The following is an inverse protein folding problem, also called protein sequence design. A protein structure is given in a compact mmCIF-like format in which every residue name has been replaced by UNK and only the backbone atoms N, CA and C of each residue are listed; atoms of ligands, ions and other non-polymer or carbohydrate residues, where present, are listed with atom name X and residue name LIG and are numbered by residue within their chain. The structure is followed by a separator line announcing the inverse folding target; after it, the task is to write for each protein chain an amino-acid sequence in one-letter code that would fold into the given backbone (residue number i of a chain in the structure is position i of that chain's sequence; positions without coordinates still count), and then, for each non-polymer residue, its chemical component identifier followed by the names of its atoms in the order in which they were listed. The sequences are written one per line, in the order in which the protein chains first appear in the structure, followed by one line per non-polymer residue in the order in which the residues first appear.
data_IF_926563212859
#
_entry.id   IF_926563212859
#
_cell.length_a   1.000
_cell.length_b   1.000
_cell.length_c   1.000
_cell.angle_alpha   90.00
_cell.angle_beta   90.00
_cell.angle_gamma   90.00
#
_symmetry.space_group_name_H-M   'P 1'
#
loop_
_entity.id
_entity.type
_entity.pdbx_description
1 polymer ?
#
# COMPACT_ATOMS: atom_id res chain seq x y z
N UNK A 1 11.65 25.73 -28.58
CA UNK A 1 11.33 24.69 -29.04
C UNK A 1 12.10 23.68 -28.52
N UNK A 2 12.88 23.59 -27.77
CA UNK A 2 13.23 22.10 -26.55
C UNK A 2 12.40 21.55 -26.06
N UNK A 3 11.28 22.56 -25.32
CA UNK A 3 10.70 21.79 -23.90
C UNK A 3 9.32 21.08 -24.69
N UNK A 4 9.25 20.84 -26.06
CA UNK A 4 8.01 20.30 -27.20
C UNK A 4 9.15 19.15 -26.95
N UNK A 5 10.10 19.28 -27.69
CA UNK A 5 10.96 17.55 -27.96
C UNK A 5 11.68 16.83 -27.43
N UNK A 6 11.66 17.78 -25.75
CA UNK A 6 11.98 16.95 -24.57
C UNK A 6 10.42 16.11 -24.22
N UNK A 7 9.53 17.15 -24.01
CA UNK A 7 7.83 16.46 -23.85
C UNK A 7 7.45 15.14 -24.97
N UNK A 8 7.60 15.35 -26.01
CA UNK A 8 7.51 14.62 -26.79
C UNK A 8 8.35 13.46 -26.99
N UNK A 9 9.57 13.81 -27.01
CA UNK A 9 10.73 12.40 -26.85
C UNK A 9 10.72 11.49 -25.71
N UNK A 10 10.76 12.36 -24.41
CA UNK A 10 10.14 11.68 -23.32
C UNK A 10 9.11 10.38 -23.41
N UNK A 11 7.66 10.94 -23.88
CA UNK A 11 6.72 10.14 -24.12
C UNK A 11 6.54 9.14 -24.78
N UNK A 12 7.02 9.95 -26.48
CA UNK A 12 7.47 8.87 -27.32
C UNK A 12 8.29 7.15 -26.70
N UNK A 13 9.25 7.54 -26.05
CA UNK A 13 10.25 6.99 -25.42
C UNK A 13 9.74 5.99 -24.41
N UNK A 14 8.68 6.38 -23.44
CA UNK A 14 8.06 5.56 -22.63
C UNK A 14 7.00 4.64 -23.39
N UNK A 15 6.68 4.71 -24.27
CA UNK A 15 5.70 4.67 -25.29
C UNK A 15 6.69 3.15 -25.71
N UNK A 16 7.73 3.27 -26.93
CA UNK A 16 8.25 2.52 -27.12
C UNK A 16 9.03 1.64 -26.58
N UNK A 17 9.23 1.95 -25.11
CA UNK A 17 9.77 1.23 -24.45
C UNK A 17 8.67 -0.15 -23.60
N UNK A 18 7.17 0.16 -23.61
CA UNK A 18 6.60 -0.03 -23.83
C UNK A 18 6.12 0.27 -22.01
N UNK A 19 6.42 1.30 -21.25
CA UNK A 19 6.26 1.23 -19.79
C UNK A 19 5.10 1.87 -19.46
N UNK A 20 4.56 0.55 -18.62
CA UNK A 20 3.01 0.72 -18.09
C UNK A 20 2.97 1.71 -16.80
N UNK A 21 4.06 1.47 -15.79
CA UNK A 21 3.93 2.64 -15.04
C UNK A 21 5.62 3.47 -14.35
N UNK A 22 5.15 4.36 -14.58
CA UNK A 22 6.18 5.14 -13.76
C UNK A 22 6.19 6.11 -12.02
N UNK A 23 7.21 5.38 -11.68
CA UNK A 23 7.85 5.82 -10.02
C UNK A 23 8.65 6.96 -9.99
N UNK A 24 8.80 7.87 -9.43
CA UNK A 24 9.83 8.83 -9.00
C UNK A 24 9.86 8.53 -7.66
N UNK A 25 11.19 9.07 -7.88
CA UNK A 25 11.77 9.77 -6.10
C UNK A 25 11.01 10.84 -5.72
N UNK A 26 11.10 11.37 -4.47
CA UNK A 26 10.89 12.70 -3.90
C UNK A 26 11.72 13.74 -4.72
N UNK A 27 11.43 14.84 -5.24
CA UNK A 27 12.14 16.15 -5.97
C UNK A 27 13.18 16.83 -5.20
N UNK A 28 14.69 16.82 -5.32
CA UNK A 28 15.17 17.58 -4.71
C UNK A 28 14.97 19.10 -4.69
N UNK A 29 14.70 19.85 -4.22
CA UNK A 29 14.47 21.36 -4.10
C UNK A 29 15.43 22.22 -3.73
N UNK A 30 16.27 22.92 -4.14
CA UNK A 30 17.11 24.07 -3.72
C UNK A 30 16.62 24.73 -2.48
N UNK A 31 17.62 25.13 -1.62
CA UNK A 31 17.39 25.33 -0.18
C UNK A 31 17.52 27.28 -0.15
N UNK A 32 17.44 27.60 -1.47
CA UNK A 32 18.11 29.13 -2.47
C UNK A 32 18.58 29.18 -3.83
N UNK A 33 18.79 30.66 -3.97
CA UNK A 33 20.04 30.79 -4.94
C UNK A 33 19.04 31.64 -6.13
N UNK A 34 19.88 31.51 -7.24
CA UNK A 34 19.13 32.53 -8.09
C UNK A 34 19.78 31.99 -9.39
N UNK A 35 18.96 31.62 -10.52
CA UNK A 35 18.92 30.99 -12.17
C UNK A 35 18.88 32.02 -13.05
N UNK A 36 20.53 32.32 -13.75
CA UNK A 36 19.63 33.39 -14.87
C UNK A 36 19.03 32.11 -16.24
N UNK A 37 17.80 33.21 -16.11
CA UNK A 37 17.31 32.63 -17.60
C UNK A 37 16.81 34.03 -18.83
N UNK A 38 16.45 33.30 -19.71
CA UNK A 38 15.57 34.24 -20.87
C UNK A 38 14.80 35.29 -20.26
N UNK A 39 14.08 35.02 -18.98
CA UNK A 39 13.28 35.98 -17.89
C UNK A 39 13.61 37.10 -17.08
N UNK A 40 15.34 36.78 -17.08
CA UNK A 40 15.87 37.39 -16.34
C UNK A 40 16.51 36.69 -14.90
N UNK A 41 16.75 37.10 -13.95
CA UNK A 41 17.05 36.52 -12.78
C UNK A 41 16.00 36.10 -11.93
N UNK A 42 16.17 34.85 -12.13
CA UNK A 42 14.74 34.18 -10.98
C UNK A 42 15.13 33.42 -9.28
N UNK A 43 14.59 33.35 -8.74
CA UNK A 43 14.81 32.83 -7.33
C UNK A 43 14.54 31.52 -7.59
N UNK A 44 15.76 30.77 -6.54
CA UNK A 44 15.22 29.21 -6.40
C UNK A 44 14.69 28.55 -5.65
N UNK A 45 14.12 27.64 -5.13
CA UNK A 45 13.36 27.29 -5.87
C UNK A 45 12.25 28.31 -7.35
N UNK A 46 12.75 27.46 -8.71
CA UNK A 46 12.21 28.69 -9.42
C UNK A 46 10.52 28.50 -9.38
N UNK A 47 9.77 29.59 -9.54
CA UNK A 47 8.30 30.40 -8.90
C UNK A 47 7.43 29.38 -10.05
N UNK A 48 7.71 28.65 -11.15
CA UNK A 48 6.99 27.10 -11.99
C UNK A 48 7.00 26.42 -11.85
N UNK A 49 7.95 25.57 -10.87
CA UNK A 49 8.50 24.68 -10.31
C UNK A 49 8.08 24.26 -9.22
N UNK A 50 7.67 25.33 -7.91
CA UNK A 50 6.81 25.27 -6.95
C UNK A 50 5.55 24.77 -7.58
N UNK A 51 4.58 25.64 -8.49
CA UNK A 51 3.28 25.63 -9.08
C UNK A 51 2.80 24.48 -9.54
N UNK A 52 4.10 23.40 -10.13
CA UNK A 52 4.09 22.35 -11.00
C UNK A 52 3.84 20.94 -9.89
N UNK A 53 4.86 21.35 -9.05
CA UNK A 53 5.16 20.54 -7.91
C UNK A 53 4.37 20.55 -6.56
N UNK A 54 2.97 21.17 -6.36
CA UNK A 54 1.96 20.94 -5.61
C UNK A 54 1.62 19.88 -5.70
N UNK A 55 1.36 18.89 -4.24
CA UNK A 55 1.14 18.15 -3.90
C UNK A 55 2.15 16.87 -4.15
N UNK A 56 3.09 17.12 -4.89
CA UNK A 56 4.64 16.31 -5.03
C UNK A 56 5.31 16.32 -3.80
N UNK A 57 5.67 14.77 -3.08
CA UNK A 57 6.84 14.77 -2.46
C UNK A 57 8.04 15.44 -3.01
N UNK A 58 8.44 16.23 -2.00
CA UNK A 58 9.41 17.12 -2.27
C UNK A 58 10.47 17.01 -1.39
N UNK A 59 11.81 16.86 -1.20
CA UNK A 59 12.84 17.44 0.03
C UNK A 59 14.19 18.28 -0.19
N UNK A 60 14.56 19.24 0.46
CA UNK A 60 15.24 20.54 0.67
C UNK A 60 16.69 19.62 0.34
N UNK A 61 17.27 20.56 -0.31
CA UNK A 61 19.01 20.28 -0.87
C UNK A 61 19.97 21.57 -0.18
N UNK A 62 20.96 21.26 -0.01
CA UNK A 62 21.71 22.94 0.41
C UNK A 62 22.44 23.47 -0.99
N UNK A 63 21.94 22.76 -2.12
CA UNK A 63 22.48 23.14 -2.97
C UNK A 63 22.03 24.26 -3.75
N UNK A 64 22.89 25.54 -4.37
CA UNK A 64 22.07 26.97 -4.69
C UNK A 64 21.84 26.66 -6.13
N UNK A 65 21.97 25.56 -6.81
CA UNK A 65 21.82 25.64 -8.37
C UNK A 65 20.24 24.87 -8.51
N UNK A 66 19.66 25.03 -10.27
CA UNK A 66 18.73 24.58 -10.17
C UNK A 66 18.58 23.17 -10.30
N UNK A 67 17.96 21.99 -9.69
CA UNK A 67 18.44 20.70 -10.15
C UNK A 67 17.27 20.15 -10.43
N UNK A 68 15.68 20.87 -10.70
CA UNK A 68 14.56 20.05 -11.21
C UNK A 68 14.28 21.05 -11.70
N UNK A 69 14.55 21.46 -13.59
CA UNK A 69 13.94 21.97 -14.54
C UNK A 69 12.26 22.58 -14.88
N UNK A 70 11.38 23.60 -15.04
CA UNK A 70 10.29 23.23 -15.34
C UNK A 70 9.40 22.32 -16.08
N UNK A 71 10.65 21.60 -16.93
CA UNK A 71 10.07 20.87 -17.86
C UNK A 71 9.98 19.39 -17.26
N UNK A 72 11.15 18.90 -16.74
CA UNK A 72 11.37 18.04 -15.52
C UNK A 72 10.37 17.90 -14.49
N UNK A 73 10.24 19.02 -14.06
CA UNK A 73 8.82 19.03 -13.22
C UNK A 73 7.90 18.71 -13.54
N UNK A 74 7.36 19.11 -14.78
CA UNK A 74 5.99 18.75 -15.33
C UNK A 74 6.19 17.08 -15.60
N UNK A 75 7.31 17.38 -16.32
CA UNK A 75 6.97 15.60 -16.60
C UNK A 75 7.23 14.46 -15.80
N UNK A 76 7.82 14.19 -14.25
CA UNK A 76 8.25 14.54 -12.99
C UNK A 76 6.31 13.70 -12.24
N UNK A 77 5.75 15.41 -12.89
CA UNK A 77 4.62 15.59 -11.66
C UNK A 77 3.23 15.17 -13.12
N UNK A 78 3.45 14.77 -14.24
CA UNK A 78 2.23 14.30 -15.48
C UNK A 78 2.23 12.97 -15.39
N UNK A 79 3.58 12.31 -15.56
CA UNK A 79 3.89 10.79 -16.24
C UNK A 79 4.23 10.07 -14.61
N UNK A 80 3.87 10.24 -13.59
CA UNK A 80 4.24 9.46 -12.38
C UNK A 80 3.15 8.77 -11.92
N UNK A 81 2.89 7.41 -12.02
CA UNK A 81 1.58 7.04 -10.78
C UNK A 81 2.15 7.20 -9.66
N UNK A 82 2.95 6.88 -9.04
CA UNK A 82 3.54 7.17 -7.68
C UNK A 82 4.27 7.57 -7.43
N UNK A 83 4.94 8.67 -5.79
CA UNK A 83 6.27 9.13 -6.07
C UNK A 83 7.03 7.97 -4.79
N UNK A 84 7.93 7.74 -4.63
CA UNK A 84 8.51 6.89 -3.21
C UNK A 84 9.88 6.57 -3.64
N UNK A 85 10.35 5.78 -2.56
CA UNK A 85 11.41 4.70 -2.90
C UNK A 85 11.53 3.66 -3.92
N UNK A 86 12.20 3.34 -4.32
CA UNK A 86 12.55 2.47 -5.54
C UNK A 86 11.53 0.97 -4.88
N UNK A 87 10.88 0.71 -5.52
CA UNK A 87 9.88 -0.50 -5.56
C UNK A 87 10.45 -1.38 -5.12
N UNK A 88 10.08 -2.65 -4.88
CA UNK A 88 10.24 -4.29 -5.12
C UNK A 88 10.02 -4.48 -6.45
N UNK A 89 11.47 -5.01 -7.02
CA UNK A 89 10.96 -5.11 -8.87
C UNK A 89 12.47 -5.99 -8.63
N UNK A 90 11.80 -6.69 -9.90
CA UNK A 90 13.49 -7.56 -10.68
C UNK A 90 14.08 -6.27 -11.69
N UNK A 91 14.98 -5.96 -11.47
CA UNK A 91 15.89 -4.96 -12.27
C UNK A 91 16.37 -5.88 -13.57
N UNK A 92 15.39 -4.94 -14.39
CA UNK A 92 16.36 -5.71 -15.83
C UNK A 92 17.33 -4.42 -16.63
N UNK A 93 16.86 -3.63 -16.47
CA UNK A 93 17.84 -2.18 -17.43
C UNK A 93 18.42 -0.75 -16.34
N UNK A 94 19.39 -0.45 -16.92
CA UNK A 94 19.55 0.96 -16.18
C UNK A 94 19.63 1.82 -17.42
N UNK A 95 19.59 3.30 -17.38
CA UNK A 95 19.45 4.25 -18.29
C UNK A 95 20.22 5.81 -17.35
N UNK A 96 20.96 6.08 -17.89
CA UNK A 96 21.44 7.80 -17.54
C UNK A 96 21.41 8.84 -18.36
N UNK A 97 20.66 9.90 -17.98
CA UNK A 97 20.69 10.95 -18.92
C UNK A 97 21.47 12.34 -17.92
N UNK A 98 22.59 12.37 -18.68
CA UNK A 98 23.50 13.62 -18.17
C UNK A 98 23.11 15.02 -17.97
N UNK A 99 22.72 15.60 -17.87
CA UNK A 99 22.49 17.02 -18.09
C UNK A 99 23.95 17.63 -18.34
N UNK A 100 24.15 19.06 -18.82
CA UNK A 100 25.26 19.94 -19.60
C UNK A 100 25.66 20.88 -18.38
N UNK A 101 24.86 21.15 -17.22
CA UNK A 101 25.12 22.11 -16.21
C UNK A 101 25.80 21.18 -15.67
N UNK A 102 26.99 21.73 -14.65
CA UNK A 102 28.05 21.32 -13.98
C UNK A 102 27.38 21.49 -12.66
N UNK A 103 27.40 20.75 -11.52
CA UNK A 103 27.06 20.78 -10.10
C UNK A 103 28.01 21.38 -9.27
N UNK A 104 28.00 22.61 -8.93
CA UNK A 104 28.87 23.40 -7.42
C UNK A 104 29.18 21.89 -6.58
N UNK A 105 28.72 20.50 -6.09
CA UNK A 105 29.16 20.07 -5.35
C UNK A 105 30.12 19.34 -5.94
N UNK A 106 30.26 18.91 -7.06
CA UNK A 106 31.66 18.51 -8.09
C UNK A 106 30.58 16.94 -8.43
N UNK A 107 29.35 16.72 -8.34
CA UNK A 107 28.72 15.13 -8.37
C UNK A 107 28.48 15.42 -9.88
N UNK A 108 28.52 14.25 -10.40
CA UNK A 108 27.86 14.52 -12.04
C UNK A 108 26.15 14.67 -12.18
N UNK A 109 26.43 15.57 -13.41
CA UNK A 109 24.60 15.87 -13.13
C UNK A 109 23.66 14.68 -13.99
N UNK A 110 23.06 13.89 -13.53
CA UNK A 110 22.71 12.70 -14.42
C UNK A 110 21.07 12.41 -13.57
N UNK A 111 20.03 11.92 -14.55
CA UNK A 111 18.65 11.26 -14.14
C UNK A 111 19.16 9.73 -14.28
N UNK A 112 18.43 9.06 -13.19
CA UNK A 112 18.95 7.82 -13.51
C UNK A 112 17.19 6.80 -13.87
N UNK A 113 17.48 5.85 -14.63
CA UNK A 113 16.36 5.06 -14.87
C UNK A 113 16.55 4.07 -15.11
N UNK A 114 15.19 3.50 -13.89
CA UNK A 114 15.79 1.80 -14.08
C UNK A 114 14.42 1.50 -14.55
N UNK A 115 14.47 0.39 -15.19
CA UNK A 115 13.26 -0.55 -15.78
C UNK A 115 13.82 -1.63 -15.42
N UNK A 116 12.41 -2.24 -15.13
CA UNK A 116 12.09 -3.95 -14.98
C UNK A 116 10.88 -4.39 -14.10
N UNK A 117 10.90 -5.37 -14.13
CA UNK A 117 9.22 -5.85 -13.58
C UNK A 117 9.10 -5.80 -12.36
N UNK A 118 8.08 -5.23 -12.03
CA UNK A 118 7.32 -5.76 -10.86
C UNK A 118 7.50 -6.89 -10.30
N UNK A 119 8.20 -6.88 -9.21
CA UNK A 119 7.92 -8.32 -8.26
C UNK A 119 6.11 -8.15 -8.15
N UNK A 120 5.70 -8.57 -8.16
CA UNK A 120 4.26 -8.52 -8.42
C UNK A 120 3.94 -9.84 -7.08
N UNK A 121 5.02 -9.63 -6.37
CA UNK A 121 4.36 -10.36 -5.36
C UNK A 121 2.74 -9.85 -5.06
N UNK A 122 1.84 -11.32 -5.51
CA UNK A 122 0.53 -10.86 -5.45
C UNK A 122 -0.12 -10.56 -4.10
N UNK A 123 1.06 -10.79 -3.20
CA UNK A 123 0.66 -10.45 -1.86
C UNK A 123 2.27 -10.39 -0.75
N UNK A 124 2.98 -9.23 -1.18
CA UNK A 124 3.94 -8.75 -0.15
C UNK A 124 3.10 -7.61 0.67
N UNK A 125 1.64 -8.14 1.12
CA UNK A 125 1.33 -6.99 1.71
C UNK A 125 1.63 -6.73 3.34
N UNK A 126 2.21 -5.52 3.35
CA UNK A 126 2.65 -4.58 3.98
C UNK A 126 1.81 -4.70 5.06
N UNK A 127 1.95 -4.77 6.22
CA UNK A 127 0.75 -4.92 7.26
C UNK A 127 1.46 -4.01 8.53
N UNK A 128 0.24 -3.26 8.91
CA UNK A 128 0.51 -2.33 10.35
C UNK A 128 0.33 -3.51 11.64
N UNK A 129 1.18 -3.90 12.33
CA UNK A 129 0.80 -4.30 13.54
C UNK A 129 0.50 -3.57 14.87
N UNK A 130 -1.02 -3.39 15.18
CA UNK A 130 -0.93 -1.57 16.08
C UNK A 130 -1.51 -2.52 17.29
N UNK A 131 -0.36 -2.55 18.68
CA UNK A 131 -0.79 -2.95 19.88
C UNK A 131 -0.84 -2.21 20.60
N UNK A 132 -1.49 -2.27 21.97
CA UNK A 132 -2.04 -1.63 23.31
C UNK A 132 -1.95 -2.48 24.49
N UNK A 133 -1.81 -2.49 26.23
CA UNK A 133 -2.00 -3.09 26.96
C UNK A 133 -3.25 -1.94 27.59
N UNK A 134 -3.92 -2.91 28.09
CA UNK A 134 -5.34 -2.49 28.85
C UNK A 134 -5.67 -3.03 30.32
N UNK A 135 -5.56 -2.54 31.31
CA UNK A 135 -5.93 -2.85 32.74
C UNK A 135 -6.49 -2.38 33.53
N UNK A 136 -7.32 -1.38 32.98
CA UNK A 136 -8.48 -0.49 33.66
C UNK A 136 -9.94 -0.62 32.46
N UNK A 137 -9.46 -1.07 31.59
CA UNK A 137 -11.00 -1.03 30.50
C UNK A 137 -11.97 -2.00 30.74
N UNK A 138 -12.88 -2.12 30.24
CA UNK A 138 -14.36 -2.95 30.67
C UNK A 138 -13.92 -3.84 29.55
N UNK A 139 -13.98 -5.08 29.69
CA UNK A 139 -14.31 -6.00 28.55
C UNK A 139 -15.36 -6.62 27.89
N UNK A 140 -16.36 -5.87 28.48
CA UNK A 140 -17.95 -6.11 27.57
C UNK A 140 -18.12 -5.77 26.44
N UNK A 141 -17.50 -4.20 26.25
CA UNK A 141 -16.93 -3.43 25.32
C UNK A 141 -16.30 -4.47 24.40
N UNK A 142 -15.63 -5.40 24.27
CA UNK A 142 -14.97 -6.01 23.11
C UNK A 142 -15.54 -6.22 22.27
N UNK A 143 -16.61 -6.75 21.87
CA UNK A 143 -17.82 -7.09 20.75
C UNK A 143 -18.12 -5.87 20.00
N UNK A 144 -18.40 -4.96 20.47
CA UNK A 144 -18.44 -3.29 20.09
C UNK A 144 -17.20 -2.67 19.32
N UNK A 145 -16.03 -2.80 20.43
CA UNK A 145 -15.19 -2.10 19.66
C UNK A 145 -14.55 -3.21 18.06
N UNK A 146 -14.34 -4.54 18.56
CA UNK A 146 -14.05 -5.39 17.40
C UNK A 146 -14.81 -5.67 16.28
N UNK A 147 -16.10 -5.49 16.17
CA UNK A 147 -17.05 -5.22 15.07
C UNK A 147 -17.19 -3.58 14.29
N UNK A 148 -16.35 -2.54 15.21
CA UNK A 148 -16.43 -1.39 15.01
C UNK A 148 -15.22 -0.90 14.04
N UNK A 149 -13.46 -1.52 14.58
CA UNK A 149 -12.63 -1.40 14.05
C UNK A 149 -12.63 -2.88 12.28
N UNK A 150 -13.34 -3.53 12.67
CA UNK A 150 -13.61 -4.74 11.70
C UNK A 150 -14.30 -4.14 10.40
N UNK A 151 -15.27 -3.64 10.52
CA UNK A 151 -15.41 -2.05 9.25
C UNK A 151 -15.31 -1.31 9.21
N UNK A 152 -14.41 -0.97 9.82
CA UNK A 152 -13.80 0.14 9.61
C UNK A 152 -12.48 -0.21 8.77
N UNK A 153 -12.13 -1.54 8.37
CA UNK A 153 -11.08 -1.53 7.59
C UNK A 153 -10.03 -2.01 7.84
N UNK A 154 -9.75 -2.28 9.41
CA UNK A 154 -8.97 -3.63 10.36
C UNK A 154 -9.16 -4.92 9.31
N UNK A 155 -7.83 -5.37 9.26
CA UNK A 155 -7.67 -7.20 8.93
C UNK A 155 -7.83 -7.92 9.51
N UNK A 156 -7.62 -7.84 10.82
CA UNK A 156 -8.20 -8.65 11.76
C UNK A 156 -7.77 -7.66 13.35
N UNK A 157 -8.10 -8.59 14.18
CA UNK A 157 -9.15 -7.66 15.72
C UNK A 157 -8.87 -8.64 16.42
N UNK A 158 -7.79 -8.66 17.48
CA UNK A 158 -7.87 -9.67 18.98
C UNK A 158 -7.65 -9.23 20.18
N UNK A 159 -7.97 -9.87 21.14
CA UNK A 159 -7.65 -9.51 22.52
C UNK A 159 -6.75 -10.98 23.04
N UNK A 160 -5.70 -10.37 23.95
CA UNK A 160 -4.79 -11.42 24.55
C UNK A 160 -4.85 -11.08 25.77
N UNK A 161 -5.82 -12.20 26.75
CA UNK A 161 -5.24 -12.13 28.15
C UNK A 161 -3.69 -11.88 28.50
N UNK A 162 -3.59 -11.31 28.97
CA UNK A 162 -1.94 -10.68 29.61
C UNK A 162 -1.86 -10.96 31.08
N UNK A 163 -0.73 -11.01 31.82
CA UNK A 163 -0.21 -10.51 33.49
C UNK A 163 0.26 -9.27 32.95
N UNK A 164 -0.28 -8.17 34.11
CA UNK A 164 0.77 -6.67 33.88
C UNK A 164 1.22 -6.47 35.28
N UNK A 165 1.92 -5.35 35.52
CA UNK A 165 2.55 -4.95 36.65
C UNK A 165 1.46 -4.71 38.10
N UNK A 166 2.60 -4.65 39.23
CA UNK A 166 1.68 -5.22 40.15
C UNK A 166 0.54 -6.34 40.37
N UNK A 167 0.84 -7.28 39.51
CA UNK A 167 -0.34 -8.47 39.08
C UNK A 167 -1.34 -8.42 38.89
N UNK A 168 -1.75 -6.86 38.03
CA UNK A 168 -3.01 -6.94 37.26
C UNK A 168 -2.94 -7.68 35.92
N UNK A 169 -4.57 -8.74 36.29
CA UNK A 169 -4.33 -8.98 34.89
C UNK A 169 -5.54 -7.97 34.04
N UNK A 170 -4.90 -7.96 33.08
CA UNK A 170 -5.47 -6.86 31.69
C UNK A 170 -5.34 -7.73 30.40
N UNK A 171 -5.45 -6.63 28.95
CA UNK A 171 -5.19 -7.56 28.08
C UNK A 171 -4.32 -6.60 26.67
N UNK A 172 -3.73 -7.30 26.31
CA UNK A 172 -3.22 -7.51 24.59
C UNK A 172 -4.15 -6.63 23.75
N UNK A 173 -4.57 -5.60 23.20
CA UNK A 173 -5.61 -5.36 21.87
C UNK A 173 -4.52 -5.59 21.10
N UNK A 174 -4.84 -6.40 19.86
CA UNK A 174 -3.91 -6.53 18.70
C UNK A 174 -4.89 -6.17 17.81
N UNK A 175 -4.50 -5.41 16.39
CA UNK A 175 -4.86 -4.98 15.46
C UNK A 175 -4.09 -5.31 14.27
N UNK A 176 -4.32 -5.84 13.17
CA UNK A 176 -3.93 -5.82 11.86
C UNK A 176 -4.54 -4.77 11.11
N UNK A 177 -3.80 -3.87 10.32
CA UNK A 177 -4.36 -3.01 9.38
C UNK A 177 -3.40 -2.84 7.76
N UNK A 178 -3.98 -2.01 6.59
CA UNK A 178 -3.60 -1.80 5.88
C UNK A 178 -2.99 -0.44 6.57
N UNK A 179 -1.18 -0.32 6.35
CA UNK A 179 -0.53 1.16 6.14
C UNK A 179 -1.63 2.15 5.86
N UNK A 180 -2.21 2.08 4.60
CA UNK A 180 -2.87 3.34 4.44
C UNK A 180 -3.90 3.64 5.47
N UNK A 181 -4.90 2.67 5.83
CA UNK A 181 -5.61 2.60 6.80
C UNK A 181 -5.51 2.76 8.23
N UNK A 182 -4.24 2.54 8.66
CA UNK A 182 -3.48 2.44 9.70
C UNK A 182 -4.17 3.80 11.09
N UNK A 183 -4.21 5.01 10.36
CA UNK A 183 -4.16 6.06 11.42
C UNK A 183 -5.38 6.70 11.89
N UNK A 184 -6.97 6.07 10.89
CA UNK A 184 -8.10 6.21 11.83
C UNK A 184 -8.45 4.73 12.88
N UNK A 185 -7.60 3.91 12.36
CA UNK A 185 -7.97 2.72 13.07
C UNK A 185 -7.10 2.92 14.62
N UNK A 186 -5.88 3.51 14.65
CA UNK A 186 -5.28 4.10 15.61
C UNK A 186 -5.78 5.16 16.29
N UNK A 187 -6.58 6.02 15.76
CA UNK A 187 -8.14 6.95 16.77
C UNK A 187 -8.35 6.11 17.44
N UNK A 188 -9.53 5.54 16.74
CA UNK A 188 -10.61 4.54 16.88
C UNK A 188 -10.25 3.63 18.11
N UNK A 189 -8.89 3.11 18.33
CA UNK A 189 -8.63 2.45 19.41
C UNK A 189 -8.44 3.60 21.13
N UNK A 190 -7.97 4.64 20.24
CA UNK A 190 -8.15 5.83 21.34
C UNK A 190 -8.88 6.08 22.27
N UNK A 191 -9.66 6.28 21.52
CA UNK A 191 -11.32 7.00 21.49
C UNK A 191 -12.21 5.93 22.32
N UNK A 192 -12.16 4.99 21.88
CA UNK A 192 -13.05 3.78 22.19
C UNK A 192 -12.24 2.98 23.75
N UNK A 193 -11.67 3.01 24.20
CA UNK A 193 -10.40 2.31 25.17
C UNK A 193 -10.20 2.99 26.18
N UNK A 194 -9.55 2.09 27.18
CA UNK A 194 -8.36 3.39 28.20
C UNK A 194 -6.97 3.56 27.44
N UNK A 195 -6.73 3.26 26.45
CA UNK A 195 -5.63 3.20 25.97
C UNK A 195 -4.64 4.69 26.10
N UNK A 196 -3.64 5.07 26.82
CA UNK A 196 -3.13 6.23 26.51
C UNK A 196 -2.19 6.37 25.16
N UNK A 197 -1.74 5.16 24.89
CA UNK A 197 -0.59 5.21 23.38
C UNK A 197 -1.04 3.76 23.01
N UNK A 198 -0.19 3.94 21.82
CA UNK A 198 0.19 2.53 21.11
C UNK A 198 1.35 2.13 20.79
N UNK A 199 1.81 0.81 20.88
CA UNK A 199 2.71 0.60 19.98
C UNK A 199 2.53 -0.08 18.23
N UNK A 200 3.21 0.66 17.04
CA UNK A 200 2.88 -0.39 15.89
C UNK A 200 4.50 -0.30 14.93
N UNK A 201 4.26 -1.01 14.59
CA UNK A 201 5.37 -1.54 13.40
C UNK A 201 4.77 -1.86 12.34
N UNK A 202 5.06 -1.91 11.02
CA UNK A 202 5.33 -2.84 9.65
C UNK A 202 6.02 -4.20 9.67
N UNK A 203 5.12 -4.90 9.24
CA UNK A 203 5.41 -6.46 9.28
C UNK A 203 5.22 -6.56 7.31
N UNK A 204 5.92 -7.71 6.65
CA UNK A 204 6.06 -8.55 5.61
C UNK A 204 4.96 -9.60 5.63
N UNK A 205 3.80 -9.78 5.23
CA UNK A 205 2.79 -10.31 5.12
C UNK A 205 2.73 -11.36 3.73
N UNK A 206 2.53 -12.41 3.92
CA UNK A 206 2.46 -13.52 2.71
C UNK A 206 1.19 -14.21 2.92
N UNK A 207 0.49 -14.05 2.03
CA UNK A 207 -0.69 -14.55 1.39
C UNK A 207 -1.46 -15.49 0.25
N UNK A 208 -2.40 -16.22 0.60
CA UNK A 208 -2.84 -17.24 -0.89
C UNK A 208 -3.67 -16.31 -1.44
N UNK A 209 -4.00 -16.24 -2.81
CA UNK A 209 -4.55 -15.79 -3.85
C UNK A 209 -5.94 -16.22 -3.46
N UNK A 210 -6.29 -15.30 -3.52
CA UNK A 210 -8.11 -15.82 -3.26
C UNK A 210 -8.88 -14.85 -3.95
N UNK A 211 -10.17 -15.67 -4.56
CA UNK A 211 -11.29 -14.69 -5.08
C UNK A 211 -12.74 -15.03 -4.51
N UNK A 212 -13.12 -14.04 -4.24
CA UNK A 212 -15.05 -14.23 -3.96
C UNK A 212 -15.44 -14.67 -5.14
N UNK A 213 -16.41 -15.91 -4.40
CA UNK A 213 -17.09 -16.54 -5.46
C UNK A 213 -18.57 -16.88 -4.78
N UNK A 214 -19.56 -17.26 -5.57
CA UNK A 214 -21.00 -17.76 -4.96
C UNK A 214 -20.87 -19.24 -5.35
N UNK A 215 -21.16 -19.49 -4.34
CA UNK A 215 -21.28 -21.28 -3.86
C UNK A 215 -22.57 -21.73 -3.59
N UNK A 216 -23.54 -22.35 -4.88
CA UNK A 216 -25.10 -23.02 -4.69
C UNK A 216 -24.99 -24.29 -3.41
N UNK A 217 -25.27 -24.21 -2.61
CA UNK A 217 -25.55 -25.65 -1.56
C UNK A 217 -26.82 -25.55 -1.84
N UNK A 218 -27.37 -26.75 -1.52
CA UNK A 218 -28.91 -27.40 -1.47
C UNK A 218 -29.84 -26.51 -0.68
N UNK A 219 -29.53 -25.52 0.79
CA UNK A 219 -30.46 -24.77 1.23
C UNK A 219 -30.07 -23.38 0.56
N UNK A 220 -29.40 -22.46 -0.45
CA UNK A 220 -29.05 -21.69 -1.00
C UNK A 220 -27.36 -21.07 -1.13
N UNK A 221 -27.80 -20.07 -1.81
CA UNK A 221 -26.74 -19.77 -2.15
C UNK A 221 -25.54 -18.59 -0.95
N UNK A 222 -24.41 -19.41 -0.95
CA UNK A 222 -23.50 -18.49 0.10
C UNK A 222 -22.26 -18.11 -0.57
N UNK A 223 -21.71 -16.77 -0.18
CA UNK A 223 -20.53 -16.35 -1.18
C UNK A 223 -19.30 -17.06 -0.09
N UNK A 224 -18.67 -17.29 -0.67
CA UNK A 224 -17.02 -18.32 -0.37
C UNK A 224 -15.78 -17.66 -0.95
N UNK A 225 -14.76 -17.68 -0.39
CA UNK A 225 -13.31 -17.66 -0.84
C UNK A 225 -12.48 -19.15 -1.67
N UNK A 226 -12.68 -18.39 -2.52
CA UNK A 226 -11.71 -19.75 -3.66
C UNK A 226 -10.39 -19.76 -3.50
N UNK A 227 -9.91 -20.33 -3.03
CA UNK A 227 -8.07 -20.09 -2.58
C UNK A 227 -7.35 -21.22 -3.37
N UNK A 228 -6.78 -21.01 -4.38
CA UNK A 228 -5.81 -21.24 -5.35
C UNK A 228 -4.51 -21.67 -4.52
N UNK A 229 -4.13 -22.97 -4.76
CA UNK A 229 -2.40 -23.12 -4.62
C UNK A 229 -2.40 -23.89 -5.64
N UNK A 230 -0.72 -24.50 -5.55
CA UNK A 230 0.29 -24.84 -6.63
C UNK A 230 -0.68 -26.50 -7.15
N UNK A 231 -1.27 -27.11 -5.92
CA UNK A 231 -1.61 -28.18 -6.13
C UNK A 231 -3.21 -28.33 -6.21
N UNK A 232 -4.36 -27.23 -5.28
CA UNK A 232 -5.11 -27.91 -4.93
C UNK A 232 -5.81 -26.36 -4.97
N UNK A 233 -7.27 -26.68 -5.17
CA UNK A 233 -8.01 -25.46 -4.98
C UNK A 233 -9.26 -25.55 -3.59
N UNK A 234 -9.05 -25.12 -2.69
CA UNK A 234 -9.23 -24.81 -1.70
C UNK A 234 -11.00 -23.66 -1.51
N UNK A 235 -11.99 -24.31 -1.17
CA UNK A 235 -13.41 -23.05 -1.19
C UNK A 235 -13.21 -23.07 0.04
N UNK A 236 -13.67 -21.62 1.31
CA UNK A 236 -13.78 -21.64 2.47
C UNK A 236 -15.31 -20.94 2.50
N UNK A 237 -16.67 -21.24 3.24
CA UNK A 237 -17.66 -20.15 2.68
C UNK A 237 -17.23 -19.01 3.95
N UNK A 238 -17.98 -17.82 3.52
CA UNK A 238 -18.34 -17.07 4.61
C UNK A 238 -18.88 -17.10 5.33
N UNK A 239 -18.41 -16.77 6.89
CA UNK A 239 -19.30 -17.11 7.73
C UNK A 239 -20.78 -16.25 7.99
N UNK A 240 -20.66 -15.16 8.06
CA UNK A 240 -21.82 -14.41 7.91
C UNK A 240 -23.14 -14.94 7.03
N UNK A 241 -22.87 -15.07 6.05
CA UNK A 241 -23.65 -16.27 4.85
C UNK A 241 -24.20 -17.23 5.82
N UNK A 242 -23.32 -18.07 5.99
CA UNK A 242 -23.83 -19.62 6.80
C UNK A 242 -24.58 -19.00 7.74
N UNK A 243 -24.17 -18.31 8.77
CA UNK A 243 -25.21 -17.82 10.01
C UNK A 243 -26.44 -17.78 9.48
N UNK A 244 -26.27 -16.29 8.37
CA UNK A 244 -28.00 -16.36 8.30
C UNK A 244 -28.56 -17.38 7.56
N UNK A 245 -27.88 -18.23 6.70
CA UNK A 245 -28.48 -19.29 5.75
C UNK A 245 -29.16 -20.43 7.11
N UNK A 246 -27.59 -20.79 7.66
CA UNK A 246 -28.51 -21.54 9.03
C UNK A 246 -29.30 -21.42 10.00
N UNK A 247 -29.87 -19.80 10.20
CA UNK A 247 -31.02 -19.87 11.11
C UNK A 247 -32.32 -19.20 10.02
N UNK A 248 -32.19 -18.82 8.98
CA UNK A 248 -33.22 -18.82 7.93
C UNK A 248 -33.79 -20.47 6.99
N UNK A 249 -33.16 -21.53 7.10
CA UNK A 249 -33.28 -22.63 6.76
C UNK A 249 -33.40 -23.98 8.37
N UNK A 250 -33.16 -23.07 9.61
CA UNK A 250 -33.04 -23.61 10.59
C UNK A 250 -32.40 -25.30 10.17
N UNK A 251 -30.99 -24.69 9.91
CA UNK A 251 -30.54 -26.04 9.89
C UNK A 251 -28.90 -26.17 10.55
N UNK A 252 -28.13 -26.81 11.04
CA UNK A 252 -26.74 -26.76 11.76
C UNK A 252 -26.14 -26.23 10.73
N UNK A 253 -25.19 -25.46 10.71
CA UNK A 253 -23.91 -24.47 10.34
C UNK A 253 -22.91 -25.44 9.54
N UNK A 254 -22.43 -26.65 10.87
CA UNK A 254 -21.48 -27.52 10.23
C UNK A 254 -22.15 -28.27 9.18
N UNK A 255 -23.40 -28.02 8.31
CA UNK A 255 -23.76 -29.05 7.20
C UNK A 255 -23.60 -28.58 6.22
N UNK A 256 -23.83 -26.91 6.00
CA UNK A 256 -23.09 -25.61 5.23
C UNK A 256 -22.02 -25.58 4.77
N UNK A 257 -20.92 -25.80 5.89
CA UNK A 257 -19.66 -25.60 5.82
C UNK A 257 -18.97 -27.00 4.88
N UNK A 258 -19.46 -28.55 5.45
CA UNK A 258 -19.67 -29.37 4.64
C UNK A 258 -19.73 -28.86 3.04
N UNK A 259 -20.94 -28.89 2.47
CA UNK A 259 -21.40 -28.98 1.30
C UNK A 259 -20.64 -28.08 0.30
N UNK A 260 -20.16 -26.75 1.09
CA UNK A 260 -19.13 -26.01 0.58
C UNK A 260 -17.91 -26.36 0.56
N UNK A 261 -17.20 -27.46 1.66
CA UNK A 261 -15.85 -28.26 1.62
C UNK A 261 -15.80 -29.26 0.30
N UNK A 262 -17.00 -30.23 -0.43
CA UNK A 262 -17.08 -30.88 -0.84
C UNK A 262 -17.12 -30.10 -2.50
N UNK A 263 -17.04 -29.41 -2.64
CA UNK A 263 -16.51 -28.45 -3.95
C UNK A 263 -14.94 -27.71 -4.06
N UNK A 264 -14.70 -28.39 -3.42
CA UNK A 264 -12.91 -28.21 -3.22
C UNK A 264 -12.43 -29.32 -4.21
N UNK A 265 -11.05 -29.41 -4.59
CA UNK A 265 -10.71 -30.14 -5.36
C UNK A 265 -9.03 -29.84 -5.79
N UNK A 266 -8.45 -31.03 -6.02
CA UNK A 266 -6.91 -31.40 -6.97
C UNK A 266 -7.19 -30.92 -8.05
N UNK A 267 -5.89 -29.85 -8.01
CA UNK A 267 -6.16 -29.15 -10.08
C UNK A 267 -5.51 -30.72 -10.56
N UNK A 268 -6.11 -31.28 -11.00
CA UNK A 268 -5.98 -32.38 -12.15
C UNK A 268 -5.39 -32.02 -13.17
N UNK A 269 -3.96 -31.86 -13.43
CA UNK A 269 -3.13 -31.49 -14.22
C UNK A 269 -3.44 -31.97 -15.68
N UNK A 270 -3.91 -31.04 -16.24
CA UNK A 270 -3.87 -30.89 -17.70
C UNK A 270 -2.92 -30.53 -18.58
N UNK A 271 -2.13 -32.19 -18.79
CA UNK A 271 -0.79 -32.12 -19.48
C UNK A 271 -1.98 -32.15 -20.92
N UNK A 272 -1.76 -30.90 -21.93
CA UNK A 272 -1.42 -31.09 -23.21
C UNK A 272 -0.78 -29.81 -23.79
#
# INVERSE_FOLDING_TARGET
MDAIIDIVGAVAGLHLLGIEEVICSPLPMPGGGWVRCQHGDIPLPAPAVCELLKGVPIYGDSLQQELVTPTGAALAAELSSSFGTIPPMTLEQTGYGAGTMQRQDGKPNLLRLMIGYSEVVQEAQQVEVIETHLDDWNPELWPHIAAKLMKQGALDVSLVPIQMKKGRPGFLLRLLADPAQASHLKNSILNETSAIGLRFHTVQRMTLPRTSIEVITPWGTVRAKKIETAEDVRITPEYEDCVKLAEEQNIPLQKIYAAVAELSGTVSGHSH
#
